data_IF_116333416607
#
_entry.id   IF_116333416607
#
_cell.length_a   1.000
_cell.length_b   1.000
_cell.length_c   1.000
_cell.angle_alpha   90.00
_cell.angle_beta   90.00
_cell.angle_gamma   90.00
#
_symmetry.space_group_name_H-M   'P 1'
#
loop_
_entity.id
_entity.type
_entity.pdbx_description
1 polymer ?
#
# COMPACT_ATOMS: atom_id res chain seq x y z
N UNK A 1 10.07 5.74 12.55
CA UNK A 1 9.74 4.47 11.78
C UNK A 1 11.41 3.95 11.34
N UNK A 2 12.11 2.88 11.40
CA UNK A 2 13.40 2.28 11.23
C UNK A 2 13.33 1.13 10.63
N UNK A 3 14.25 0.51 10.27
CA UNK A 3 14.42 -1.25 9.93
C UNK A 3 13.83 -1.85 11.10
N UNK A 4 13.18 -2.89 11.07
CA UNK A 4 13.04 -4.12 11.75
C UNK A 4 14.31 -3.95 12.77
N UNK A 5 15.80 -4.47 12.12
CA UNK A 5 16.72 -4.99 12.42
C UNK A 5 17.54 -3.69 13.55
N UNK A 6 16.70 -2.25 13.43
CA UNK A 6 17.95 -1.20 13.92
C UNK A 6 17.11 -1.16 15.16
N UNK A 7 18.39 -0.85 16.31
CA UNK A 7 17.55 -0.77 17.60
C UNK A 7 16.50 0.37 17.86
N UNK A 8 16.62 1.69 16.86
CA UNK A 8 15.47 2.37 16.95
C UNK A 8 14.37 2.18 16.22
N UNK A 9 13.99 1.23 15.99
CA UNK A 9 12.79 0.39 15.36
C UNK A 9 11.48 0.87 16.10
N UNK A 10 10.35 1.80 16.13
CA UNK A 10 9.26 2.21 16.37
C UNK A 10 8.54 1.93 15.38
N UNK A 11 7.26 2.36 15.73
CA UNK A 11 6.10 2.41 15.22
C UNK A 11 5.44 4.02 14.91
N UNK A 12 4.57 4.79 14.96
CA UNK A 12 4.69 6.17 15.01
C UNK A 12 3.95 6.87 16.02
N UNK A 13 3.35 5.84 16.63
CA UNK A 13 2.86 5.67 18.11
C UNK A 13 2.01 7.13 18.63
N UNK A 14 1.20 7.68 17.06
CA UNK A 14 -0.29 8.21 16.54
C UNK A 14 -1.20 7.39 17.22
N UNK A 15 -2.47 8.23 17.47
CA UNK A 15 -3.77 8.02 17.70
C UNK A 15 -3.81 6.98 16.62
N UNK A 16 -4.47 5.83 16.63
CA UNK A 16 -5.32 4.77 15.69
C UNK A 16 -6.45 5.32 15.03
N UNK A 17 -6.67 5.29 13.83
CA UNK A 17 -8.07 5.89 13.12
C UNK A 17 -8.84 4.84 13.41
N UNK A 18 -10.17 5.16 14.09
CA UNK A 18 -11.14 4.08 14.64
C UNK A 18 -11.47 3.12 13.44
N UNK A 19 -11.73 2.04 13.78
CA UNK A 19 -11.46 0.87 12.68
C UNK A 19 -10.29 0.41 11.63
N UNK A 20 -9.66 1.33 12.18
CA UNK A 20 -8.07 0.61 11.02
C UNK A 20 -6.93 0.80 12.09
N UNK A 21 -5.66 -0.25 11.62
CA UNK A 21 -4.96 -0.38 12.48
C UNK A 21 -3.52 0.58 12.95
N UNK A 22 -3.59 1.94 11.62
CA UNK A 22 -2.68 2.52 11.76
C UNK A 22 -3.27 4.15 12.02
N UNK A 23 -2.69 5.10 12.23
CA UNK A 23 -3.09 6.30 12.10
C UNK A 23 -3.59 7.18 10.70
N UNK A 24 -4.31 8.20 10.81
CA UNK A 24 -4.61 8.70 9.51
C UNK A 24 -3.70 8.93 8.86
N UNK A 25 -2.68 9.31 8.98
CA UNK A 25 -1.41 9.46 7.72
C UNK A 25 -1.14 8.57 7.03
N UNK A 26 -0.36 7.33 8.47
CA UNK A 26 0.12 5.81 7.56
C UNK A 26 -1.29 5.22 6.82
N UNK A 27 -2.55 5.36 7.36
CA UNK A 27 -3.41 4.71 6.79
C UNK A 27 -3.28 5.10 5.20
N UNK A 28 -3.29 6.76 4.52
CA UNK A 28 -3.18 6.72 3.30
C UNK A 28 -1.98 6.18 2.83
N UNK A 29 -1.28 5.89 3.62
CA UNK A 29 0.21 5.15 2.51
C UNK A 29 -0.40 3.81 2.67
N UNK A 30 -0.82 3.00 4.01
CA UNK A 30 -1.12 1.79 3.39
C UNK A 30 -2.20 1.18 2.85
N UNK A 31 -3.33 1.98 2.55
CA UNK A 31 -4.65 1.82 2.30
C UNK A 31 -5.10 2.68 0.88
N UNK A 32 -5.21 1.79 -0.37
CA UNK A 32 -5.22 2.75 -1.57
C UNK A 32 -7.19 2.35 -2.00
N UNK A 33 -8.00 3.40 -2.76
CA UNK A 33 -9.21 3.01 -2.76
C UNK A 33 -8.97 1.63 -3.61
N UNK A 34 -10.19 0.92 -3.99
CA UNK A 34 -10.09 0.07 -4.96
C UNK A 34 -10.84 0.92 -6.25
N UNK A 35 -9.96 0.99 -7.07
CA UNK A 35 -10.72 1.65 -8.77
C UNK A 35 -11.74 0.61 -9.51
N UNK A 36 -12.85 1.11 -9.89
CA UNK A 36 -13.33 0.61 -10.83
C UNK A 36 -12.83 -0.38 -12.09
N UNK A 37 -12.78 -1.39 -12.22
CA UNK A 37 -12.09 -2.06 -13.38
C UNK A 37 -11.72 -1.05 -14.24
N UNK A 38 -12.67 -0.48 -15.09
CA UNK A 38 -12.05 0.21 -16.38
C UNK A 38 -11.28 1.48 -16.31
N UNK A 39 -11.38 2.38 -14.83
CA UNK A 39 -10.23 3.41 -14.43
C UNK A 39 -8.97 2.70 -13.71
N UNK A 40 -8.80 1.58 -13.76
CA UNK A 40 -7.33 1.42 -13.34
C UNK A 40 -6.72 1.12 -14.74
N UNK A 41 -4.96 1.59 -14.44
CA UNK A 41 -4.04 1.77 -15.30
C UNK A 41 -4.29 0.08 -15.49
N UNK A 42 -3.72 -0.28 -16.89
CA UNK A 42 -3.68 -0.76 -17.58
C UNK A 42 -2.27 -1.92 -16.75
N UNK A 43 -2.04 -2.94 -16.33
CA UNK A 43 -1.16 -4.05 -15.57
C UNK A 43 0.08 -3.22 -16.73
N UNK A 44 1.25 -2.98 -15.82
CA UNK A 44 2.42 -3.07 -16.62
C UNK A 44 2.70 -4.29 -17.51
N UNK A 45 3.48 -3.96 -19.24
CA UNK A 45 3.78 -4.95 -19.97
C UNK A 45 4.16 -6.21 -19.42
N UNK A 46 3.99 -7.28 -19.16
CA UNK A 46 4.62 -8.55 -19.09
C UNK A 46 6.17 -8.53 -19.64
N UNK A 47 7.46 -8.79 -18.64
CA UNK A 47 8.92 -8.51 -18.88
C UNK A 47 9.33 -9.30 -19.75
N UNK A 48 8.48 -10.43 -20.17
CA UNK A 48 8.63 -11.62 -21.36
C UNK A 48 7.28 -11.83 -21.96
N UNK A 49 7.38 -11.57 -23.28
CA UNK A 49 5.87 -11.38 -24.10
C UNK A 49 4.70 -12.46 -24.07
N UNK A 50 4.85 -13.01 -22.51
CA UNK A 50 3.42 -13.58 -22.76
C UNK A 50 2.44 -13.56 -22.66
N UNK A 51 1.47 -14.54 -23.04
CA UNK A 51 -0.24 -14.04 -23.68
C UNK A 51 -1.17 -12.59 -22.97
N UNK A 52 -1.62 -11.92 -23.71
CA UNK A 52 -2.27 -10.67 -23.73
C UNK A 52 -3.08 -11.44 -23.04
N UNK A 53 -3.72 -11.40 -21.57
CA UNK A 53 -5.27 -11.50 -21.08
C UNK A 53 -6.36 -10.76 -22.39
N UNK A 54 -6.76 -11.47 -23.01
CA UNK A 54 -8.00 -11.19 -23.26
C UNK A 54 -9.15 -10.41 -22.85
#
# INVERSE_FOLDING_TARGET
MGHPGEPDFHFCGEQVNPGFPYCVEHCGRAYQAQLPRGTRRPPPPMPFGGPRVR
#
